data_IF_867215839242
#
_entry.id   IF_867215839242
#
_cell.length_a   1.000
_cell.length_b   1.000
_cell.length_c   1.000
_cell.angle_alpha   90.00
_cell.angle_beta   90.00
_cell.angle_gamma   90.00
#
_symmetry.space_group_name_H-M   'P 1'
#
loop_
_entity.id
_entity.type
_entity.pdbx_description
1 polymer ?
#
# COMPACT_ATOMS: atom_id res chain seq x y z
N UNK A 1 -9.30 24.33 -4.63
CA UNK A 1 -9.54 24.31 -3.62
C UNK A 1 -8.26 24.52 -2.13
N UNK A 2 -8.22 25.54 -1.85
CA UNK A 2 -7.39 25.95 -0.77
C UNK A 2 -7.31 25.33 0.61
N UNK A 3 -6.51 24.31 0.91
CA UNK A 3 -6.27 23.67 1.99
C UNK A 3 -5.09 24.34 2.85
N UNK A 4 -5.20 24.96 3.75
CA UNK A 4 -4.22 25.37 4.70
C UNK A 4 -3.64 26.80 3.80
N UNK A 5 -3.78 27.52 2.96
CA UNK A 5 -3.62 28.75 2.71
C UNK A 5 -2.58 29.13 1.63
N UNK A 6 -2.08 27.62 0.98
CA UNK A 6 -1.31 27.43 0.12
C UNK A 6 -1.87 26.98 -1.20
N UNK A 7 -1.44 27.78 -2.31
CA UNK A 7 -2.14 26.65 -3.68
C UNK A 7 -1.58 25.84 -3.73
N UNK A 8 -2.35 24.59 -3.27
CA UNK A 8 -1.66 23.37 -3.52
C UNK A 8 -1.51 22.95 -5.14
N UNK A 9 -1.90 23.61 -5.44
CA UNK A 9 -2.27 23.56 -7.27
C UNK A 9 -1.32 24.07 -7.97
N UNK A 10 -0.78 25.41 -7.06
CA UNK A 10 0.33 25.76 -7.69
C UNK A 10 1.67 24.89 -7.25
N UNK A 11 1.95 24.40 -6.04
CA UNK A 11 3.22 23.83 -5.96
C UNK A 11 3.34 22.69 -6.88
N UNK A 12 1.88 21.39 -7.00
CA UNK A 12 2.04 20.60 -7.98
C UNK A 12 2.21 21.02 -9.21
N UNK A 13 1.90 21.78 -9.99
CA UNK A 13 1.97 22.62 -11.00
C UNK A 13 3.54 22.43 -11.35
N UNK A 14 4.51 22.91 -10.33
CA UNK A 14 5.83 23.60 -10.55
C UNK A 14 6.86 22.43 -10.23
N UNK A 15 5.86 20.65 -9.26
CA UNK A 15 6.25 19.83 -9.45
C UNK A 15 6.88 18.96 -10.87
N UNK A 16 7.45 17.94 -10.77
CA UNK A 16 7.86 17.03 -11.86
C UNK A 16 6.51 16.04 -12.26
N UNK A 17 6.20 15.95 -13.70
CA UNK A 17 5.47 14.61 -13.77
C UNK A 17 5.37 13.42 -13.05
N UNK A 18 6.20 12.98 -12.65
CA UNK A 18 6.35 11.96 -12.03
C UNK A 18 6.11 11.97 -10.40
N UNK A 19 6.30 13.19 -9.62
CA UNK A 19 6.00 13.41 -8.53
C UNK A 19 4.38 13.57 -8.38
N UNK A 20 3.94 14.62 -9.46
CA UNK A 20 2.09 14.79 -9.42
C UNK A 20 1.54 13.05 -9.50
N UNK A 21 2.57 12.40 -10.32
CA UNK A 21 1.52 10.62 -10.46
C UNK A 21 1.45 9.80 -9.08
N UNK A 22 2.69 10.21 -8.41
CA UNK A 22 2.53 9.76 -6.83
C UNK A 22 2.18 10.40 -5.97
N UNK A 23 1.84 11.68 -5.69
CA UNK A 23 1.17 12.30 -4.88
C UNK A 23 -0.43 11.67 -5.14
N UNK A 24 -0.52 12.01 -6.22
CA UNK A 24 -2.14 11.50 -6.77
C UNK A 24 -2.32 10.19 -6.46
N UNK A 25 -1.42 9.02 -6.42
CA UNK A 25 -1.51 7.80 -6.18
C UNK A 25 -1.18 7.62 -4.79
N UNK A 26 -0.09 8.60 -3.89
CA UNK A 26 -0.88 8.10 -2.15
C UNK A 26 -1.99 8.44 -1.76
N UNK A 27 -2.54 10.23 -2.46
CA UNK A 27 -3.87 10.19 -2.05
C UNK A 27 -4.99 9.40 -2.01
N UNK A 28 -4.91 8.54 -3.27
CA UNK A 28 -5.51 7.20 -3.45
C UNK A 28 -5.68 6.38 -2.61
N UNK A 29 -4.31 5.56 -2.39
CA UNK A 29 -4.19 5.12 -1.11
C UNK A 29 -4.91 5.17 0.31
N UNK A 30 -4.46 6.57 0.26
CA UNK A 30 -4.60 6.93 1.78
C UNK A 30 -6.26 7.22 1.76
N UNK A 31 -7.19 7.38 0.88
CA UNK A 31 -8.46 6.88 1.06
C UNK A 31 -9.01 5.50 1.14
N UNK A 32 -8.52 4.76 0.15
CA UNK A 32 -8.46 3.46 0.28
C UNK A 32 -8.43 2.78 1.66
N UNK A 33 -7.51 2.95 2.18
CA UNK A 33 -7.29 2.78 3.48
C UNK A 33 -8.19 3.62 4.53
N UNK A 34 -8.30 4.35 4.60
CA UNK A 34 -9.74 4.69 5.46
C UNK A 34 -10.88 4.48 5.11
N UNK A 35 -10.81 3.54 3.98
CA UNK A 35 -12.59 2.79 3.48
C UNK A 35 -12.08 1.68 3.90
N UNK A 36 -10.91 0.84 3.90
CA UNK A 36 -10.73 -0.02 4.75
C UNK A 36 -11.28 -0.46 6.16
N UNK A 37 -10.18 0.56 6.68
CA UNK A 37 -10.37 1.00 8.66
C UNK A 37 -12.01 0.75 8.56
N UNK A 38 -12.76 2.05 8.18
CA UNK A 38 -14.16 2.04 8.59
C UNK A 38 -14.78 0.24 8.15
N UNK A 39 -14.54 -0.37 6.78
CA UNK A 39 -15.43 -1.65 7.31
C UNK A 39 -14.86 -2.95 8.15
N UNK A 40 -13.23 -2.72 7.92
CA UNK A 40 -13.23 -3.60 9.29
C UNK A 40 -13.49 -3.58 10.62
N UNK A 41 -13.56 -1.79 10.95
CA UNK A 41 -13.93 -1.46 12.40
C UNK A 41 -15.16 -2.28 12.66
N UNK A 42 -16.10 -1.64 11.68
CA UNK A 42 -17.46 -2.11 11.50
C UNK A 42 -17.46 -3.68 11.83
N UNK A 43 -17.12 -4.62 10.90
CA UNK A 43 -16.59 -5.86 10.85
C UNK A 43 -16.69 -6.62 12.73
N UNK A 44 -15.48 -5.78 13.12
CA UNK A 44 -15.04 -6.09 14.25
C UNK A 44 -15.56 -5.89 15.68
N UNK A 45 -16.51 -4.70 15.98
CA UNK A 45 -17.82 -4.01 16.69
C UNK A 45 -18.61 -4.94 16.77
N UNK A 46 -19.42 -5.48 15.35
CA UNK A 46 -20.15 -6.49 14.92
C UNK A 46 -20.29 -7.85 15.60
N UNK A 47 -18.69 -8.40 15.59
CA UNK A 47 -18.30 -9.39 15.90
C UNK A 47 -18.42 -9.46 17.61
N UNK A 48 -17.28 -8.39 18.38
CA UNK A 48 -16.92 -9.01 19.42
C UNK A 48 -17.24 -6.61 20.36
N UNK A 49 -18.82 -6.79 20.21
CA UNK A 49 -19.36 -5.53 21.23
C UNK A 49 -18.49 -5.05 22.31
N UNK A 50 -17.75 -5.48 22.97
CA UNK A 50 -16.81 -5.08 24.22
C UNK A 50 -15.86 -4.80 23.69
N UNK A 51 -15.64 -5.40 23.06
CA UNK A 51 -13.51 -4.86 22.32
C UNK A 51 -13.48 -3.93 22.46
N UNK A 52 -12.49 -3.29 22.69
CA UNK A 52 -11.85 -1.67 22.58
C UNK A 52 -11.75 -1.65 21.02
N UNK A 53 -11.90 0.01 20.99
CA UNK A 53 -11.76 -0.07 19.61
C UNK A 53 -10.47 0.06 19.21
N UNK A 54 -10.16 -0.16 18.04
CA UNK A 54 -8.97 -0.62 17.19
C UNK A 54 -8.08 1.13 16.59
N UNK A 55 -8.71 2.12 17.08
CA UNK A 55 -8.70 3.55 16.44
C UNK A 55 -6.82 3.72 16.55
N UNK A 56 -6.92 3.49 17.70
CA UNK A 56 -5.34 4.64 18.02
C UNK A 56 -4.06 4.23 17.24
N UNK A 57 -3.75 2.58 16.86
CA UNK A 57 -2.88 1.96 16.08
C UNK A 57 -3.27 2.29 14.77
N UNK A 58 -3.99 2.34 13.93
CA UNK A 58 -4.68 2.65 12.47
C UNK A 58 -4.57 3.94 12.18
N UNK A 59 -4.94 4.70 13.19
CA UNK A 59 -4.90 6.18 12.89
C UNK A 59 -3.07 6.87 12.85
N UNK A 60 -2.52 6.76 13.75
CA UNK A 60 -1.03 7.00 14.07
C UNK A 60 -0.39 6.50 12.69
N UNK A 61 -0.75 5.00 12.50
CA UNK A 61 -0.36 4.50 11.03
C UNK A 61 -0.72 5.33 9.40
N UNK A 62 -1.67 5.94 9.37
CA UNK A 62 -2.61 6.77 8.94
C UNK A 62 -1.50 7.83 8.86
N UNK A 63 -0.81 8.65 9.95
CA UNK A 63 -0.59 10.32 10.08
C UNK A 63 1.49 9.50 9.40
N UNK A 64 1.86 8.24 9.87
CA UNK A 64 3.04 8.04 9.27
C UNK A 64 3.07 7.81 7.68
N UNK A 65 1.92 7.50 7.12
CA UNK A 65 1.76 7.25 5.83
C UNK A 65 2.14 8.13 5.25
N UNK A 66 1.38 9.48 5.48
CA UNK A 66 1.41 10.60 4.78
C UNK A 66 2.37 11.48 4.96
N UNK A 67 3.11 11.54 5.78
CA UNK A 67 4.40 11.82 6.10
C UNK A 67 5.22 11.45 5.26
N UNK A 68 5.45 10.40 5.09
CA UNK A 68 6.34 9.30 4.18
C UNK A 68 5.76 9.85 3.09
N UNK A 69 4.89 9.56 2.54
CA UNK A 69 4.57 10.42 1.08
C UNK A 69 4.75 11.69 0.24
N UNK A 70 4.69 12.74 1.85
CA UNK A 70 5.07 14.17 1.24
C UNK A 70 6.88 13.91 1.23
N UNK A 71 7.82 13.39 2.16
CA UNK A 71 9.14 13.12 2.00
C UNK A 71 9.31 12.85 1.00
N UNK A 72 8.75 11.73 0.27
CA UNK A 72 8.75 10.58 -0.57
C UNK A 72 8.51 11.38 -2.16
N UNK A 73 7.71 12.32 -2.10
CA UNK A 73 7.32 13.54 -3.65
C UNK A 73 8.51 14.53 -3.39
N UNK A 74 9.10 14.89 -2.08
CA UNK A 74 9.93 15.93 -1.93
C UNK A 74 11.23 15.15 -2.63
N UNK A 75 11.85 14.36 -2.10
CA UNK A 75 12.94 13.30 -2.46
C UNK A 75 13.02 13.47 -4.21
N UNK A 76 11.78 12.93 -4.50
CA UNK A 76 11.56 12.32 -6.18
C UNK A 76 11.82 14.44 -6.90
N UNK A 77 11.10 14.94 -6.62
CA UNK A 77 11.32 16.71 -7.01
C UNK A 77 12.50 16.95 -7.14
N UNK A 78 13.51 16.92 -5.66
CA UNK A 78 14.96 16.78 -5.41
C UNK A 78 15.78 16.23 -7.02
N UNK A 79 15.52 14.78 -6.90
CA UNK A 79 16.19 14.06 -7.86
C UNK A 79 15.77 14.40 -9.16
N UNK A 80 14.41 15.10 -9.71
CA UNK A 80 13.80 15.97 -10.78
C UNK A 80 14.70 17.09 -11.64
N UNK A 81 15.55 17.70 -10.58
CA UNK A 81 16.33 18.94 -10.76
C UNK A 81 17.55 18.76 -11.78
N UNK A 82 18.00 17.37 -11.44
CA UNK A 82 19.01 16.94 -12.11
C UNK A 82 19.01 16.56 -13.68
N UNK A 83 19.74 16.93 -14.26
CA UNK A 83 19.85 17.10 -15.71
C UNK A 83 19.77 15.58 -16.48
N UNK A 84 19.31 14.30 -15.84
CA UNK A 84 18.50 12.92 -15.89
C UNK A 84 17.83 12.38 -15.06
N UNK A 85 17.68 13.46 -14.22
CA UNK A 85 16.51 13.42 -12.88
C UNK A 85 15.26 12.70 -13.38
N UNK A 86 14.53 13.40 -14.62
CA UNK A 86 13.56 12.69 -14.91
C UNK A 86 12.94 11.31 -15.41
N UNK A 87 14.33 11.21 -16.26
CA UNK A 87 13.83 9.37 -16.20
C UNK A 87 14.33 8.91 -15.17
N UNK A 88 14.95 8.75 -13.88
CA UNK A 88 15.25 8.43 -13.28
C UNK A 88 14.12 8.51 -11.99
N UNK A 89 13.56 9.10 -12.25
CA UNK A 89 12.63 9.68 -11.12
C UNK A 89 11.01 8.68 -11.47
N UNK A 90 10.93 8.80 -13.37
CA UNK A 90 9.91 7.58 -13.59
C UNK A 90 10.52 6.49 -13.46
N UNK A 91 11.51 5.94 -13.27
CA UNK A 91 11.82 4.19 -12.99
C UNK A 91 11.98 4.44 -11.47
N UNK A 92 12.07 5.62 -10.30
CA UNK A 92 12.17 5.34 -9.06
C UNK A 92 10.55 5.35 -8.57
N UNK A 93 9.44 5.70 -9.59
CA UNK A 93 8.37 5.59 -9.35
C UNK A 93 7.88 4.36 -9.91
N UNK A 94 8.63 3.58 -10.61
CA UNK A 94 7.91 2.12 -11.40
C UNK A 94 8.36 0.60 -10.66
N UNK A 95 9.48 1.41 -9.96
CA UNK A 95 10.06 0.48 -9.35
C UNK A 95 9.48 -0.27 -8.75
N UNK A 96 9.13 0.13 -7.44
CA UNK A 96 8.20 0.11 -6.06
C UNK A 96 6.54 -1.06 -7.10
N UNK A 97 5.92 -0.72 -7.83
CA UNK A 97 4.97 -1.58 -8.53
C UNK A 97 5.61 -2.68 -9.11
N UNK A 98 6.84 -2.59 -9.90
CA UNK A 98 6.88 -4.01 -10.21
C UNK A 98 7.47 -4.67 -9.39
N UNK A 99 8.12 -3.99 -8.14
CA UNK A 99 8.51 -5.08 -6.99
C UNK A 99 6.92 -5.95 -6.44
N UNK A 100 5.83 -5.11 -6.06
CA UNK A 100 5.11 -5.50 -5.55
C UNK A 100 3.93 -6.32 -6.36
N UNK A 101 4.13 -6.61 -7.62
CA UNK A 101 3.69 -7.36 -8.39
C UNK A 101 4.16 -8.63 -8.62
N UNK A 102 5.82 -8.02 -8.79
CA UNK A 102 6.38 -10.03 -8.76
C UNK A 102 6.40 -10.64 -7.34
N UNK A 103 6.27 -9.93 -6.23
CA UNK A 103 5.94 -10.45 -4.85
C UNK A 103 4.79 -10.94 -4.96
N UNK A 104 3.31 -10.29 -5.53
CA UNK A 104 1.59 -10.82 -5.11
C UNK A 104 1.74 -12.21 -6.14
N UNK A 105 2.14 -12.18 -6.95
CA UNK A 105 2.45 -13.34 -7.96
C UNK A 105 3.26 -14.26 -7.44
N UNK A 106 4.33 -14.34 -6.62
CA UNK A 106 5.32 -14.89 -6.10
C UNK A 106 4.70 -16.08 -4.71
N UNK A 107 3.95 -14.68 -4.13
CA UNK A 107 3.30 -15.40 -3.08
C UNK A 107 1.67 -16.06 -3.38
N UNK A 108 1.41 -15.73 -4.19
CA UNK A 108 -0.30 -16.43 -5.00
C UNK A 108 0.27 -17.66 -5.30
N UNK A 109 1.61 -17.88 -6.05
CA UNK A 109 1.96 -19.36 -6.57
C UNK A 109 2.59 -20.14 -5.80
N UNK A 110 3.27 -19.73 -4.60
CA UNK A 110 3.58 -20.37 -3.76
C UNK A 110 2.39 -20.73 -2.97
N UNK A 111 1.44 -20.01 -2.34
CA UNK A 111 0.71 -20.53 -1.64
C UNK A 111 -0.40 -21.49 -2.62
N UNK A 112 -0.44 -21.66 -3.53
CA UNK A 112 -1.03 -22.79 -4.31
C UNK A 112 -0.38 -24.08 -4.53
N UNK A 113 1.16 -23.58 -4.24
CA UNK A 113 1.65 -25.19 -4.17
C UNK A 113 1.42 -25.55 -2.47
N UNK A 114 1.51 -24.80 -2.22
CA UNK A 114 1.67 -24.96 -0.40
C UNK A 114 0.30 -25.95 -0.21
N UNK A 115 -1.03 -25.28 -0.49
CA UNK A 115 -2.26 -26.15 -0.29
C UNK A 115 -2.16 -27.28 -1.35
N UNK A 116 -1.70 -27.39 -2.13
CA UNK A 116 -1.85 -28.63 -3.30
C UNK A 116 -0.78 -29.62 -2.42
N UNK A 117 0.15 -29.49 -1.67
CA UNK A 117 1.02 -30.20 -1.17
C UNK A 117 0.31 -31.00 0.55
N UNK A 118 -0.56 -29.80 1.02
CA UNK A 118 -1.65 -30.18 2.10
C UNK A 118 -2.02 -31.44 1.74
N UNK A 119 -3.12 -30.50 0.46
CA UNK A 119 -4.16 -31.94 0.24
C UNK A 119 -3.60 -33.52 0.23
N UNK A 120 -2.71 -33.05 -0.56
CA UNK A 120 -2.12 -34.73 -1.31
C UNK A 120 -1.50 -35.43 0.28
N UNK A 121 -0.83 -34.45 1.43
CA UNK A 121 -0.55 -35.01 2.43
C UNK A 121 -1.55 -35.89 3.43
N UNK A 122 -2.58 -35.17 3.19
CA UNK A 122 -3.93 -35.27 4.36
C UNK A 122 -4.44 -36.77 3.80
N UNK A 123 -4.42 -36.61 2.50
CA UNK A 123 -5.05 -37.91 1.45
C UNK A 123 -4.04 -39.19 2.45
N UNK A 124 -2.96 -39.09 1.81
CA UNK A 124 -1.75 -40.33 2.02
C UNK A 124 -1.96 -40.47 3.29
N UNK A 125 -1.91 -39.65 4.72
CA UNK A 125 -2.29 -39.94 6.32
C UNK A 125 -3.79 -40.55 6.29
N UNK A 126 -4.87 -40.78 5.64
CA UNK A 126 -5.95 -40.99 5.63
C UNK A 126 -6.09 -42.34 5.08
N UNK A 127 -4.70 -42.91 3.91
CA UNK A 127 -4.93 -43.92 3.43
C UNK A 127 -3.92 -44.45 4.53
N UNK A 128 -2.91 -44.34 5.19
CA UNK A 128 -2.01 -45.33 6.36
C UNK A 128 -2.76 -45.11 7.36
N UNK A 129 -3.61 -44.38 7.60
CA UNK A 129 -4.15 -44.43 9.00
C UNK A 129 -5.68 -45.58 9.06
N UNK A 130 -6.18 -45.85 7.93
CA UNK A 130 -6.98 -47.17 7.08
C UNK A 130 -6.40 -48.60 6.95
N UNK A 131 -5.62 -48.54 6.67
CA UNK A 131 -4.69 -49.35 6.53
C UNK A 131 -4.33 -50.43 8.71
#
# INVERSE_FOLDING_TARGET
>A
MKLLGVDVTKVISELCTPAQVYLLLSVFAQLMYLSSMIYTNNAVVEAEPEGGHIHHYTFLGLIVNIIFAVLWVALLNYICQFKYGNKISWFLVLFPIIFMVIMFVGLISAASFIVGQNVKNKELMKQVNNQ
#
